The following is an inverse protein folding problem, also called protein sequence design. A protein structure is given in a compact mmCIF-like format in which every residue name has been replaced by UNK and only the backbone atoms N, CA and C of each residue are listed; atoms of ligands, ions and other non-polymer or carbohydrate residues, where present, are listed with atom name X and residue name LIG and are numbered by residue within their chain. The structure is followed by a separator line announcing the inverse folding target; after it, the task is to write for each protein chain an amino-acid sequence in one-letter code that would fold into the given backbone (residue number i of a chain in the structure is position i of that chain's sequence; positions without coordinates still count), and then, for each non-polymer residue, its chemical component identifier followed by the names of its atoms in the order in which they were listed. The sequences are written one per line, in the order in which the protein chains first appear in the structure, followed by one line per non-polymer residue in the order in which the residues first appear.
data_IF_870594955050
#
_entry.id   IF_870594955050
#
_cell.length_a   1.000
_cell.length_b   1.000
_cell.length_c   1.000
_cell.angle_alpha   90.00
_cell.angle_beta   90.00
_cell.angle_gamma   90.00
#
_symmetry.space_group_name_H-M   'P 1'
#
loop_
_entity.id
_entity.type
_entity.pdbx_description
1 polymer ?
#
# COMPACT_ATOMS: atom_id res chain seq x y z
N UNK A 1 15.67 -12.36 -11.93
CA UNK A 1 14.87 -12.44 -11.19
C UNK A 1 15.17 -11.12 -9.73
N UNK A 2 14.30 -10.24 -10.22
CA UNK A 2 14.37 -8.98 -9.51
C UNK A 2 14.20 -9.15 -8.21
N UNK A 3 15.02 -8.83 -7.22
CA UNK A 3 14.69 -9.00 -5.72
C UNK A 3 14.67 -7.93 -5.05
N UNK A 4 13.18 -7.90 -4.86
CA UNK A 4 12.89 -6.22 -4.21
C UNK A 4 13.11 -6.28 -2.82
N UNK A 5 14.27 -7.35 -2.28
CA UNK A 5 15.42 -7.49 -1.55
C UNK A 5 16.09 -6.13 -0.85
N UNK A 6 16.47 -5.37 -2.32
CA UNK A 6 17.95 -4.70 -2.17
C UNK A 6 16.90 -3.19 -2.17
N UNK A 7 15.69 -2.93 -2.40
CA UNK A 7 14.93 -1.58 -2.01
C UNK A 7 14.40 -1.00 -0.68
N UNK A 8 14.54 -2.08 0.17
CA UNK A 8 13.83 -2.38 1.16
C UNK A 8 14.64 -3.05 2.54
N UNK A 9 15.29 -2.58 3.35
CA UNK A 9 15.12 -3.67 5.03
C UNK A 9 14.14 -4.13 5.00
N UNK A 10 13.28 -4.66 4.88
CA UNK A 10 12.24 -5.82 5.30
C UNK A 10 12.32 -7.08 5.68
N UNK A 11 11.35 -7.62 6.42
CA UNK A 11 11.01 -9.05 7.11
C UNK A 11 11.43 -9.95 5.99
N UNK A 12 12.06 -11.21 6.44
CA UNK A 12 12.01 -12.04 4.89
C UNK A 12 10.17 -12.83 4.63
N UNK A 13 9.56 -12.92 5.74
CA UNK A 13 8.11 -13.12 5.15
C UNK A 13 7.27 -12.33 4.72
N UNK A 14 7.74 -10.94 4.87
CA UNK A 14 6.88 -9.62 4.34
C UNK A 14 7.21 -9.87 2.68
N UNK A 15 8.72 -9.91 2.44
CA UNK A 15 9.72 -9.79 1.28
C UNK A 15 8.99 -11.66 0.87
N UNK A 16 8.61 -12.33 0.95
CA UNK A 16 7.94 -13.49 -0.01
C UNK A 16 6.81 -12.99 -0.31
N UNK A 17 5.66 -12.58 0.50
CA UNK A 17 4.51 -11.93 -0.09
C UNK A 17 4.47 -10.77 -1.05
N UNK A 18 5.56 -9.70 -0.74
CA UNK A 18 5.61 -8.82 -1.41
C UNK A 18 5.95 -9.48 -3.44
N UNK A 19 7.30 -10.41 -3.58
CA UNK A 19 7.27 -11.18 -4.09
C UNK A 19 6.20 -12.19 -5.22
N UNK A 20 5.61 -12.74 -4.17
CA UNK A 20 4.27 -13.12 -4.52
C UNK A 20 3.05 -12.29 -5.05
N UNK A 21 3.06 -11.20 -4.86
CA UNK A 21 2.31 -10.03 -5.28
C UNK A 21 2.73 -9.48 -6.21
N UNK A 22 4.20 -9.49 -6.72
CA UNK A 22 5.06 -9.02 -7.37
C UNK A 22 4.49 -10.25 -8.90
N UNK A 23 4.45 -11.14 -8.84
CA UNK A 23 4.85 -12.28 -9.67
C UNK A 23 3.17 -12.57 -10.54
N UNK A 24 2.08 -12.36 -9.03
CA UNK A 24 0.89 -12.27 -9.89
C UNK A 24 0.24 -11.13 -10.30
N UNK A 25 0.84 -9.94 -10.13
CA UNK A 25 0.64 -8.56 -11.25
C UNK A 25 1.27 -8.87 -12.64
N UNK A 26 2.84 -9.59 -12.64
CA UNK A 26 3.14 -9.70 -13.73
C UNK A 26 2.73 -10.95 -14.60
N UNK A 27 2.19 -11.53 -13.99
CA UNK A 27 1.37 -12.62 -14.77
C UNK A 27 -0.19 -12.12 -15.29
N UNK A 28 -1.09 -11.58 -14.31
CA UNK A 28 -2.12 -11.24 -14.33
C UNK A 28 -3.21 -10.14 -14.56
N UNK A 29 -2.03 -9.05 -14.51
CA UNK A 29 -2.59 -7.55 -14.73
C UNK A 29 -3.24 -7.34 -15.61
N UNK A 30 -3.10 -8.03 -17.54
CA UNK A 30 -3.52 -7.69 -18.47
C UNK A 30 -5.04 -7.98 -18.01
N UNK A 31 -5.12 -9.71 -17.70
CA UNK A 31 -6.56 -10.06 -17.28
C UNK A 31 -7.31 -9.24 -15.83
N UNK A 32 -6.92 -8.78 -15.13
CA UNK A 32 -7.49 -7.70 -14.28
C UNK A 32 -7.50 -6.27 -14.54
N UNK A 33 -6.94 -5.79 -15.55
CA UNK A 33 -7.40 -4.87 -16.04
C UNK A 33 -8.81 -4.68 -17.27
N UNK A 34 -8.75 -5.73 -18.00
CA UNK A 34 -9.69 -6.38 -19.17
C UNK A 34 -10.80 -6.46 -18.02
N UNK A 35 -10.89 -7.20 -16.71
CA UNK A 35 -12.10 -7.04 -15.64
C UNK A 35 -12.34 -5.54 -15.40
N UNK A 36 -11.82 -5.09 -15.04
CA UNK A 36 -12.01 -3.59 -14.90
C UNK A 36 -12.51 -2.76 -15.86
N UNK A 37 -11.96 -2.95 -17.07
CA UNK A 37 -12.20 -2.40 -18.21
C UNK A 37 -14.21 -2.94 -18.77
N UNK A 38 -14.40 -4.49 -18.26
CA UNK A 38 -15.71 -4.67 -18.46
C UNK A 38 -16.43 -4.46 -17.66
N UNK A 39 -16.41 -4.26 -16.05
CA UNK A 39 -17.39 -3.45 -15.02
C UNK A 39 -17.29 -2.18 -14.82
N UNK A 40 -16.20 -1.21 -15.53
CA UNK A 40 -16.38 0.01 -15.78
C UNK A 40 -17.61 -0.01 -16.97
N UNK A 41 -17.40 -0.35 -18.07
CA UNK A 41 -18.58 -0.13 -18.99
C UNK A 41 -19.73 -0.87 -18.09
N UNK A 42 -19.75 -1.76 -17.73
CA UNK A 42 -21.14 -1.65 -17.34
C UNK A 42 -21.70 -1.20 -16.35
N UNK A 43 -20.91 -0.50 -15.61
CA UNK A 43 -20.93 0.84 -14.74
C UNK A 43 -21.69 1.89 -15.39
N UNK A 44 -21.28 2.55 -16.58
CA UNK A 44 -21.70 3.23 -16.72
C UNK A 44 -23.20 3.24 -17.97
N UNK A 45 -22.87 1.79 -18.34
CA UNK A 45 -23.99 1.18 -19.32
C UNK A 45 -25.50 1.47 -17.89
N UNK A 46 -25.48 1.47 -16.54
CA UNK A 46 -26.59 1.80 -15.51
C UNK A 46 -26.73 3.09 -16.09
N UNK A 47 -26.39 4.21 -16.78
CA UNK A 47 -27.18 5.01 -17.23
C UNK A 47 -28.31 5.47 -18.27
N UNK A 48 -27.84 4.67 -19.08
CA UNK A 48 -28.65 3.89 -20.67
C UNK A 48 -29.53 2.74 -20.06
N UNK A 49 -29.87 2.23 -19.14
CA UNK A 49 -30.26 0.96 -18.71
C UNK A 49 -31.42 0.89 -17.15
N UNK A 50 -31.24 2.48 -16.41
CA UNK A 50 -31.54 2.52 -15.55
C UNK A 50 -32.89 4.19 -15.68
N UNK A 51 -33.24 4.18 -16.96
CA UNK A 51 -33.48 5.62 -16.67
C UNK A 51 -34.78 6.33 -16.08
N UNK A 52 -35.27 5.84 -15.23
CA UNK A 52 -36.25 6.33 -14.26
C UNK A 52 -36.54 5.78 -12.70
N UNK A 53 -35.78 4.21 -12.46
CA UNK A 53 -36.37 3.79 -11.62
C UNK A 53 -35.24 3.31 -10.11
N UNK A 54 -34.03 3.18 -11.05
CA UNK A 54 -33.17 2.61 -10.21
C UNK A 54 -32.00 3.47 -9.22
N UNK A 55 -31.57 3.80 -8.15
CA UNK A 55 -30.34 3.90 -7.35
C UNK A 55 -29.25 3.48 -7.68
N UNK A 56 -28.58 3.72 -9.21
CA UNK A 56 -27.42 3.58 -9.79
C UNK A 56 -26.42 4.30 -9.23
N UNK A 57 -24.92 3.48 -9.10
CA UNK A 57 -23.66 4.42 -9.20
C UNK A 57 -22.60 4.85 -10.36
N UNK A 58 -23.67 5.03 -11.98
CA UNK A 58 -23.17 5.04 -12.79
C UNK A 58 -21.55 5.65 -12.91
N UNK A 59 -21.49 6.76 -12.47
CA UNK A 59 -20.35 7.45 -12.27
C UNK A 59 -19.14 6.86 -11.16
N UNK A 60 -19.43 5.46 -10.52
CA UNK A 60 -18.05 4.48 -10.31
C UNK A 60 -17.72 4.07 -11.53
N UNK A 61 -17.92 4.01 -12.75
CA UNK A 61 -17.46 3.49 -13.90
C UNK A 61 -16.37 3.86 -14.53
N UNK A 62 -16.17 5.65 -13.94
CA UNK A 62 -14.95 6.48 -14.40
C UNK A 62 -13.70 6.09 -13.64
N UNK A 63 -13.95 5.66 -12.72
CA UNK A 63 -13.11 5.85 -11.59
C UNK A 63 -12.27 3.82 -12.05
N UNK A 64 -13.30 3.39 -12.09
CA UNK A 64 -13.01 1.49 -12.28
C UNK A 64 -11.83 1.41 -13.77
N UNK A 65 -12.97 2.32 -15.15
CA UNK A 65 -11.57 2.45 -16.09
C UNK A 65 -10.48 2.95 -16.15
N UNK A 66 -10.45 4.02 -14.97
CA UNK A 66 -9.07 4.78 -15.30
C UNK A 66 -8.37 3.53 -14.39
N UNK A 67 -8.37 2.81 -13.47
CA UNK A 67 -8.10 1.80 -13.01
C UNK A 67 -7.37 1.10 -13.66
N UNK A 68 -8.39 0.60 -14.75
CA UNK A 68 -8.01 -0.32 -15.68
C UNK A 68 -7.00 -0.31 -16.78
N UNK A 69 -6.68 1.21 -16.99
CA UNK A 69 -5.59 2.07 -17.88
C UNK A 69 -4.44 2.16 -17.49
N UNK A 70 -4.52 2.26 -16.21
CA UNK A 70 -3.65 2.61 -15.01
C UNK A 70 -2.61 1.06 -15.01
N UNK A 71 -3.71 -0.10 -14.61
CA UNK A 71 -2.55 -1.48 -14.51
C UNK A 71 -2.10 -1.84 -15.77
N UNK A 72 -2.95 -1.05 -16.73
CA UNK A 72 -2.39 -1.44 -18.20
C UNK A 72 -0.77 -0.88 -18.77
N UNK A 73 -1.17 0.33 -18.26
CA UNK A 73 -0.11 1.31 -18.38
C UNK A 73 1.67 0.93 -17.02
N UNK A 74 1.14 1.30 -16.33
CA UNK A 74 1.91 1.27 -15.14
C UNK A 74 2.98 -0.14 -14.95
N UNK A 75 4.26 -0.36 -14.83
CA UNK A 75 4.99 -0.98 -14.29
C UNK A 75 4.83 -2.04 -13.20
N UNK A 76 4.71 -3.18 -13.49
CA UNK A 76 4.24 -4.27 -12.60
C UNK A 76 5.18 -4.03 -10.84
N UNK A 77 6.19 -3.57 -11.15
CA UNK A 77 6.75 -3.28 -10.14
C UNK A 77 5.87 -2.13 -9.19
N UNK A 78 5.45 -1.11 -9.63
CA UNK A 78 4.67 0.07 -9.26
C UNK A 78 3.37 -0.43 -8.93
N UNK A 79 2.68 -1.39 -9.79
CA UNK A 79 1.33 -2.21 -9.22
C UNK A 79 1.75 -2.70 -7.84
N UNK A 80 2.62 -3.66 -8.14
CA UNK A 80 2.64 -4.19 -6.57
C UNK A 80 3.04 -3.62 -5.23
N UNK A 81 3.88 -2.74 -5.50
CA UNK A 81 4.81 -1.74 -4.43
C UNK A 81 3.58 -0.86 -3.86
N UNK A 82 2.70 -0.64 -5.23
CA UNK A 82 0.89 0.02 -4.64
C UNK A 82 0.32 -0.69 -3.49
N UNK A 83 -0.01 -2.12 -4.67
CA UNK A 83 -0.51 -3.05 -3.73
C UNK A 83 -0.43 -3.50 -2.45
N UNK A 84 1.00 -3.18 -2.27
CA UNK A 84 1.69 -3.75 -1.01
C UNK A 84 1.71 -2.91 0.23
N UNK A 85 1.39 -1.97 -0.18
CA UNK A 85 1.53 -0.38 0.72
C UNK A 85 0.44 -1.47 1.75
N UNK A 86 -0.83 -1.71 2.02
CA UNK A 86 -1.37 -1.81 2.84
C UNK A 86 -1.42 -3.32 3.36
N UNK A 87 -0.47 -3.90 2.79
CA UNK A 87 -0.16 -5.71 3.20
C UNK A 87 0.29 -5.61 5.02
N UNK A 88 -0.38 -6.61 5.62
CA UNK A 88 -0.09 -6.75 7.19
C UNK A 88 0.59 -8.63 6.73
N UNK A 89 1.24 -8.78 7.76
CA UNK A 89 1.46 -10.33 7.83
C UNK A 89 0.34 -10.86 8.61
N UNK A 90 -0.17 -10.52 9.61
CA UNK A 90 -1.66 -10.51 10.43
C UNK A 90 -1.95 -9.33 11.15
N UNK A 91 -3.20 -9.90 11.66
CA UNK A 91 -4.19 -8.62 11.83
C UNK A 91 -3.32 -8.30 13.40
N UNK A 92 -3.14 -7.15 14.11
CA UNK A 92 -2.88 -6.66 14.86
C UNK A 92 -0.94 -6.13 14.89
N UNK A 93 -0.70 -6.24 13.43
CA UNK A 93 1.01 -5.88 13.08
C UNK A 93 1.09 -5.05 12.28
N UNK A 94 1.88 -4.54 12.10
CA UNK A 94 2.43 -3.52 11.21
C UNK A 94 2.29 -3.30 9.37
N UNK A 95 1.32 -2.87 9.09
CA UNK A 95 2.13 -2.59 7.62
C UNK A 95 3.05 -2.24 7.07
N UNK A 96 3.67 -2.89 5.83
CA UNK A 96 4.52 -2.00 5.02
C UNK A 96 4.79 -0.23 5.09
N UNK A 97 3.81 0.30 4.97
CA UNK A 97 3.12 1.74 5.18
C UNK A 97 3.78 1.99 6.54
N UNK A 98 3.30 1.27 7.71
CA UNK A 98 3.31 1.65 8.87
C UNK A 98 4.57 1.93 9.51
N UNK A 99 5.47 1.15 8.79
CA UNK A 99 6.95 0.35 9.22
C UNK A 99 7.55 1.91 7.91
N UNK A 100 7.48 2.41 6.51
CA UNK A 100 7.95 3.04 5.73
C UNK A 100 7.97 4.54 6.62
N UNK A 101 6.30 5.42 7.22
CA UNK A 101 6.10 5.86 7.86
C UNK A 101 7.11 6.27 9.43
N UNK A 102 7.27 4.85 9.95
CA UNK A 102 8.24 5.52 10.73
C UNK A 102 10.01 5.45 10.86
N UNK A 103 10.49 4.95 9.73
CA UNK A 103 11.69 4.94 9.08
C UNK A 103 11.40 6.22 8.75
N UNK A 104 10.48 6.77 7.94
CA UNK A 104 10.73 8.45 7.42
C UNK A 104 10.55 9.89 8.46
N UNK A 105 9.85 9.44 9.77
CA UNK A 105 9.98 9.63 10.74
C UNK A 105 11.61 9.93 11.34
N UNK A 106 11.98 9.10 11.45
CA UNK A 106 13.04 8.83 12.06
C UNK A 106 14.55 9.68 10.98
N UNK A 107 14.20 9.42 10.01
CA UNK A 107 14.97 10.51 9.05
C UNK A 107 14.74 12.04 9.10
N UNK A 108 13.55 12.26 9.56
CA UNK A 108 13.20 13.86 9.83
C UNK A 108 13.76 13.85 10.98
N UNK A 109 13.67 12.90 12.34
CA UNK A 109 13.92 13.46 13.42
C UNK A 109 14.48 12.04 14.05
N UNK A 110 16.35 12.52 13.79
CA UNK A 110 17.46 11.14 14.45
C UNK A 110 17.10 11.02 15.81
N UNK A 111 16.65 11.81 16.83
CA UNK A 111 16.33 11.19 18.10
C UNK A 111 15.63 9.91 18.16
N UNK A 112 14.59 10.19 17.11
CA UNK A 112 14.00 9.24 17.33
C UNK A 112 14.34 7.36 16.97
N UNK A 113 15.62 7.66 16.20
CA UNK A 113 16.44 6.30 15.78
C UNK A 113 16.28 5.15 16.94
N UNK A 114 17.35 5.47 18.16
CA UNK A 114 17.12 4.55 19.36
C UNK A 114 16.11 3.85 19.64
N UNK A 115 14.90 4.92 19.81
CA UNK A 115 13.73 4.02 19.89
C UNK A 115 13.05 3.01 18.82
N UNK A 116 13.08 3.32 17.47
CA UNK A 116 12.65 3.08 17.15
C UNK A 116 13.44 1.68 15.98
N UNK A 117 14.87 1.41 16.18
CA UNK A 117 15.76 0.75 15.74
C UNK A 117 15.57 -0.65 16.32
N UNK A 118 14.96 -1.29 17.18
CA UNK A 118 14.55 -2.42 17.26
C UNK A 118 13.26 -2.73 16.84
N UNK A 119 12.56 -1.92 16.40
CA UNK A 119 11.10 -2.34 15.33
C UNK A 119 11.84 -2.15 14.16
N UNK A 120 12.45 -1.51 13.18
CA UNK A 120 12.61 -1.38 11.99
C UNK A 120 13.61 -2.42 11.67
N UNK A 121 14.68 -3.03 12.72
CA UNK A 121 15.42 -4.39 12.46
C UNK A 121 15.04 -5.13 12.76
N UNK A 122 13.54 -5.41 13.53
CA UNK A 122 12.96 -6.58 13.87
C UNK A 122 13.13 -7.68 12.94
N UNK A 123 13.46 -8.72 13.17
CA UNK A 123 13.53 -10.00 12.27
C UNK A 123 11.68 -10.70 12.19
N UNK A 124 10.96 -10.01 13.04
CA UNK A 124 9.80 -10.81 13.83
C UNK A 124 8.43 -9.63 13.42
N UNK A 125 7.65 -10.17 13.10
CA UNK A 125 6.41 -9.13 12.64
C UNK A 125 6.12 -7.83 13.98
N UNK A 126 6.16 -6.80 13.72
CA UNK A 126 6.32 -5.49 14.31
C UNK A 126 4.84 -5.74 14.72
N UNK A 127 4.07 -5.79 16.20
CA UNK A 127 2.96 -5.59 16.88
C UNK A 127 2.65 -3.73 16.91
N UNK A 128 1.38 -4.14 16.19
CA UNK A 128 0.78 -2.62 16.27
C UNK A 128 1.20 -1.26 17.41
N UNK A 129 1.28 -2.07 18.88
CA UNK A 129 1.89 -1.01 19.96
C UNK A 129 2.95 -0.78 20.00
N UNK A 130 4.23 -1.19 18.92
CA UNK A 130 5.48 -0.18 18.76
C UNK A 130 4.73 0.94 17.97
N UNK A 131 3.85 1.31 17.25
CA UNK A 131 3.48 2.67 16.73
C UNK A 131 2.57 3.23 18.31
N UNK A 132 2.27 2.48 19.10
CA UNK A 132 1.52 3.36 20.58
C UNK A 132 2.90 4.03 21.71
N UNK A 133 3.79 3.13 21.27
CA UNK A 133 5.15 3.69 21.41
C UNK A 133 5.72 4.45 21.25
N UNK A 134 5.99 4.32 19.87
CA UNK A 134 6.64 5.62 18.92
C UNK A 134 6.52 6.69 19.19
N UNK A 135 4.56 6.76 18.71
CA UNK A 135 3.93 8.58 19.03
C UNK A 135 4.28 9.30 20.26
N UNK A 136 4.28 8.88 21.60
CA UNK A 136 5.20 10.15 22.48
C UNK A 136 6.01 10.70 22.07
N UNK A 137 7.07 9.92 21.45
CA UNK A 137 8.35 10.04 21.36
C UNK A 137 8.58 11.18 20.14
N UNK A 138 7.35 10.43 18.95
CA UNK A 138 7.53 11.52 17.79
C UNK A 138 7.01 13.01 18.50
N UNK A 139 5.56 12.74 19.01
CA UNK A 139 5.04 14.66 19.05
C UNK A 139 6.21 15.18 20.07
N UNK A 140 6.95 14.24 20.95
CA UNK A 140 8.15 15.72 21.83
C UNK A 140 9.36 15.94 20.61
N UNK A 141 9.56 14.73 19.65
CA UNK A 141 10.26 15.47 18.84
C UNK A 141 10.05 16.96 17.99
N UNK A 142 8.35 16.56 17.55
CA UNK A 142 7.77 17.73 16.69
C UNK A 142 7.89 18.87 17.44
N UNK A 143 7.60 18.80 18.60
CA UNK A 143 7.38 20.03 19.27
C UNK A 143 8.45 20.87 20.01
N UNK A 144 10.05 19.89 20.34
CA UNK A 144 10.98 20.36 20.30
C UNK A 144 11.80 21.00 18.60
N UNK A 145 11.35 20.34 17.93
CA UNK A 145 11.91 20.90 16.56
C UNK A 145 10.74 20.67 15.29
N UNK A 146 9.87 22.03 14.95
CA UNK A 146 9.06 22.22 14.18
C UNK A 146 9.54 22.04 12.73
N UNK A 147 8.90 20.96 12.16
CA UNK A 147 8.96 20.45 10.56
C UNK A 147 8.02 21.45 9.88
N UNK A 148 9.31 22.55 9.12
CA UNK A 148 8.27 23.58 8.39
C UNK A 148 8.68 22.53 6.86
#
# INVERSE_FOLDING_TARGET
MFDLRDDFNYQPELIERLNRIHAIVIQYRYTYASFMALAGGFFLMQWLLLSDQASGYPLLGIPVLMAAVWFTLTPAEIIAKTLAWSVRLQNGFLSFRDLNWMQAMTKKHPSLLPGAERYLQSPSPVPLDALRQFWPALIRAEEQNPSH
#
